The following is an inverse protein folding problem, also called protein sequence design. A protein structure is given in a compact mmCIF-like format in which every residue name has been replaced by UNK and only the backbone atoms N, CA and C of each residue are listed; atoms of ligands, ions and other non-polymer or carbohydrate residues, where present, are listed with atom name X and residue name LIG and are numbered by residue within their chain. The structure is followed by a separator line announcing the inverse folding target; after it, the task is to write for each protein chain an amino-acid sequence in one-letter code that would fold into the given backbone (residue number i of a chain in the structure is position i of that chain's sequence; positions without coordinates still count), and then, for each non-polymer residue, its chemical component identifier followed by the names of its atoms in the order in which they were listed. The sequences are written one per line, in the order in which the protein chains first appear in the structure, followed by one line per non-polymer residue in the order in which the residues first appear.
data_IF_627825342710
#
_entry.id   IF_627825342710
#
_cell.length_a   1.000
_cell.length_b   1.000
_cell.length_c   1.000
_cell.angle_alpha   90.00
_cell.angle_beta   90.00
_cell.angle_gamma   90.00
#
_symmetry.space_group_name_H-M   'P 1'
#
loop_
_entity.id
_entity.type
_entity.pdbx_description
1 polymer ?
#
# COMPACT_ATOMS: atom_id res chain seq x y z
N UNK A 1 -16.05 -3.17 22.85
CA UNK A 1 -15.41 -3.31 21.97
C UNK A 1 -14.13 -4.30 22.64
N UNK A 2 -14.25 -6.02 21.77
CA UNK A 2 -13.18 -6.79 22.05
C UNK A 2 -12.24 -6.18 21.11
N UNK A 3 -10.99 -6.51 21.55
CA UNK A 3 -9.72 -6.34 21.33
C UNK A 3 -9.61 -6.90 19.62
N UNK A 4 -10.17 -8.15 19.09
CA UNK A 4 -10.76 -8.91 18.29
C UNK A 4 -11.23 -7.68 16.64
N UNK A 5 -12.36 -7.49 17.24
CA UNK A 5 -13.35 -6.57 16.68
C UNK A 5 -12.79 -5.10 16.42
N UNK A 6 -11.51 -4.23 17.21
CA UNK A 6 -10.84 -3.53 16.59
C UNK A 6 -9.72 -3.98 15.73
N UNK A 7 -9.08 -5.02 15.79
CA UNK A 7 -7.87 -5.46 14.92
C UNK A 7 -8.92 -5.85 13.40
N UNK A 8 -10.08 -6.82 13.65
CA UNK A 8 -10.74 -6.97 12.45
C UNK A 8 -11.28 -5.67 11.60
N UNK A 9 -11.22 -4.54 12.25
CA UNK A 9 -11.54 -3.01 12.13
C UNK A 9 -10.69 -2.57 11.11
N UNK A 10 -9.52 -2.45 11.54
CA UNK A 10 -8.34 -2.28 10.64
C UNK A 10 -7.52 -2.74 9.71
N UNK A 11 -8.08 -4.12 9.78
CA UNK A 11 -7.90 -4.79 8.89
C UNK A 11 -8.52 -4.74 7.53
N UNK A 12 -9.63 -4.40 7.44
CA UNK A 12 -10.78 -4.09 6.52
C UNK A 12 -10.66 -2.61 6.20
N UNK A 13 -10.43 -1.98 7.18
CA UNK A 13 -9.74 -0.58 6.76
C UNK A 13 -8.63 -0.36 5.73
N UNK A 14 -7.35 -1.52 6.09
CA UNK A 14 -6.30 -0.97 5.56
C UNK A 14 -6.63 -1.72 4.44
N UNK A 15 -7.48 -3.03 4.05
CA UNK A 15 -7.63 -3.52 2.73
C UNK A 15 -8.38 -2.72 1.54
N UNK A 16 -9.12 -2.01 2.10
CA UNK A 16 -9.76 -1.01 1.16
C UNK A 16 -9.16 0.00 0.94
N UNK A 17 -8.40 0.32 1.61
CA UNK A 17 -7.19 1.74 1.15
C UNK A 17 -6.17 1.21 0.58
N UNK A 18 -5.53 -0.03 0.24
CA UNK A 18 -5.08 -0.57 -0.47
C UNK A 18 -5.51 -0.64 -1.91
N UNK A 19 -6.95 -1.21 -1.87
CA UNK A 19 -7.30 -1.16 -3.25
C UNK A 19 -7.58 0.24 -3.57
N UNK A 20 -7.56 1.47 -3.37
CA UNK A 20 -8.27 2.67 -3.52
C UNK A 20 -6.16 3.18 -4.09
N UNK A 21 -5.65 2.98 -3.29
CA UNK A 21 -3.92 3.44 -3.42
C UNK A 21 -3.82 2.58 -4.73
N UNK A 22 -3.79 1.39 -4.97
CA UNK A 22 -3.25 0.76 -6.20
C UNK A 22 -3.79 1.28 -7.32
N UNK A 23 -5.42 1.92 -7.22
CA UNK A 23 -5.77 2.19 -8.73
C UNK A 23 -5.22 3.85 -8.74
N UNK A 24 -5.17 4.46 -7.58
CA UNK A 24 -4.24 5.82 -7.88
C UNK A 24 -2.66 5.22 -8.46
N UNK A 25 -2.48 4.29 -8.67
CA UNK A 25 -0.87 4.12 -9.31
C UNK A 25 -1.39 4.46 -10.75
N UNK A 26 -0.31 5.26 -11.04
CA UNK A 26 0.05 5.70 -12.53
C UNK A 26 0.36 4.34 -13.19
N UNK A 27 -0.67 3.92 -14.25
CA UNK A 27 0.07 2.86 -15.10
C UNK A 27 1.35 3.17 -14.98
N UNK A 28 2.12 1.69 -14.99
CA UNK A 28 3.50 1.28 -15.04
C UNK A 28 4.12 1.56 -16.55
N UNK A 29 4.08 2.51 -16.98
CA UNK A 29 4.29 3.21 -18.49
C UNK A 29 5.73 3.60 -18.60
N UNK A 30 6.92 4.27 -17.77
CA UNK A 30 8.11 4.19 -17.80
C UNK A 30 8.55 3.21 -18.02
N UNK A 31 8.16 2.55 -19.53
CA UNK A 31 9.24 1.81 -20.31
C UNK A 31 10.46 2.34 -20.55
N UNK A 32 10.94 1.49 -21.53
CA UNK A 32 12.69 1.65 -22.21
C UNK A 32 12.62 3.22 -22.58
N UNK A 33 11.42 4.19 -22.37
CA UNK A 33 11.34 5.66 -22.93
C UNK A 33 12.21 6.80 -21.28
N UNK A 34 12.42 6.09 -20.15
CA UNK A 34 13.24 6.41 -19.45
C UNK A 34 14.56 6.26 -19.63
N UNK A 35 14.73 5.39 -20.14
CA UNK A 35 16.65 4.83 -20.78
C UNK A 35 17.31 5.66 -21.09
N UNK A 36 16.76 7.13 -21.54
CA UNK A 36 17.09 8.08 -22.53
C UNK A 36 17.62 9.24 -21.40
N UNK A 37 17.49 9.43 -20.01
CA UNK A 37 18.11 9.76 -19.47
C UNK A 37 17.22 11.58 -19.50
N UNK A 38 17.05 12.07 -20.20
CA UNK A 38 16.70 13.44 -20.04
C UNK A 38 15.51 13.49 -19.93
N UNK A 39 13.86 12.86 -19.45
CA UNK A 39 12.52 12.89 -19.21
C UNK A 39 13.32 13.50 -17.54
N UNK A 40 13.70 13.02 -17.17
CA UNK A 40 14.22 12.92 -15.29
C UNK A 40 14.17 14.00 -14.37
N UNK A 41 14.92 14.83 -15.36
CA UNK A 41 14.85 16.27 -14.09
C UNK A 41 13.81 17.90 -14.41
N UNK A 42 12.89 17.13 -14.83
CA UNK A 42 10.89 17.83 -14.74
C UNK A 42 9.88 17.37 -14.49
N UNK A 43 10.02 16.33 -13.65
CA UNK A 43 8.97 15.58 -13.00
C UNK A 43 8.51 15.59 -11.33
N UNK A 44 7.97 16.67 -11.67
CA UNK A 44 7.25 16.60 -10.02
C UNK A 44 6.46 15.56 -9.42
N UNK A 45 5.90 14.55 -10.62
CA UNK A 45 5.15 13.61 -10.39
C UNK A 45 5.69 12.44 -9.69
N UNK A 46 7.39 12.13 -9.85
CA UNK A 46 8.41 11.24 -9.21
C UNK A 46 7.87 11.11 -7.67
N UNK A 47 8.20 12.45 -7.07
CA UNK A 47 8.09 12.64 -5.28
C UNK A 47 7.16 12.05 -5.38
N UNK A 48 5.70 12.41 -5.76
CA UNK A 48 4.67 11.83 -5.08
C UNK A 48 4.35 10.36 -5.32
N UNK A 49 4.72 9.91 -6.92
CA UNK A 49 5.10 8.24 -6.76
C UNK A 49 5.30 7.82 -5.72
N UNK A 50 6.57 7.79 -5.30
CA UNK A 50 7.51 7.26 -4.48
C UNK A 50 7.08 7.13 -3.37
N UNK A 51 6.42 8.56 -2.90
CA UNK A 51 5.50 8.54 -1.33
C UNK A 51 4.43 7.62 -1.72
N UNK A 52 3.81 7.28 -2.82
CA UNK A 52 2.46 6.76 -2.93
C UNK A 52 3.07 5.04 -2.78
N UNK A 53 3.82 4.98 -3.36
CA UNK A 53 4.96 3.43 -3.71
C UNK A 53 5.22 2.98 -1.43
N UNK A 54 5.74 4.07 -1.04
CA UNK A 54 6.06 4.14 0.04
C UNK A 54 5.19 3.96 0.78
N UNK A 55 4.21 4.12 0.82
CA UNK A 55 2.83 4.20 1.83
C UNK A 55 2.07 2.86 1.25
N UNK A 56 1.76 2.51 0.30
CA UNK A 56 1.13 1.45 -0.41
C UNK A 56 2.27 0.28 0.49
N UNK A 57 3.27 -0.18 0.40
CA UNK A 57 4.29 -0.97 0.99
C UNK A 57 3.81 -1.40 2.13
N UNK A 58 3.63 0.30 2.93
CA UNK A 58 3.49 -0.05 4.80
C UNK A 58 2.30 -0.64 4.59
N UNK A 59 0.82 -0.05 4.24
CA UNK A 59 -0.02 -0.40 3.99
C UNK A 59 0.13 -2.14 3.88
N UNK A 60 0.32 -2.64 3.15
CA UNK A 60 0.79 -3.90 2.53
C UNK A 60 1.33 -4.80 3.50
N UNK A 61 2.03 -4.03 4.02
CA UNK A 61 3.36 -5.22 6.01
C UNK A 61 1.61 -5.36 6.08
N UNK A 62 0.85 -3.76 6.92
CA UNK A 62 -0.05 -3.84 7.94
C UNK A 62 -1.22 -5.21 7.50
N UNK A 63 -1.40 -5.00 6.57
CA UNK A 63 -3.00 -5.73 5.71
C UNK A 63 -2.11 -7.55 5.76
N UNK A 64 -0.98 -7.91 5.46
CA UNK A 64 -0.49 -9.28 5.30
C UNK A 64 0.11 -9.65 6.90
N UNK A 65 0.45 -8.81 7.66
CA UNK A 65 0.80 -9.05 9.08
C UNK A 65 -0.86 -8.88 9.60
N UNK A 66 -1.30 -8.45 9.78
CA UNK A 66 -3.09 -8.94 10.57
C UNK A 66 -3.62 -9.52 9.89
N UNK A 67 -3.51 -10.14 8.94
CA UNK A 67 -3.99 -11.30 8.27
C UNK A 67 -3.59 -12.64 8.84
N UNK A 68 -1.79 -12.55 8.91
CA UNK A 68 -1.48 -13.68 9.58
C UNK A 68 -1.98 -13.90 11.31
N UNK A 69 -2.05 -12.53 12.16
CA UNK A 69 -2.69 -12.44 13.18
C UNK A 69 -3.71 -13.05 13.65
N UNK A 70 -5.09 -12.72 12.46
CA UNK A 70 -6.49 -13.05 12.85
C UNK A 70 -6.11 -14.24 12.23
N UNK A 71 -6.13 -14.78 11.19
CA UNK A 71 -5.73 -15.95 10.60
C UNK A 71 -5.24 -17.46 11.54
N UNK A 72 -3.89 -16.95 12.32
CA UNK A 72 -3.23 -17.81 13.38
C UNK A 72 -3.88 -17.88 14.42
N UNK A 73 -4.97 -16.95 15.04
CA UNK A 73 -5.72 -17.64 16.19
C UNK A 73 -5.39 -16.89 17.44
N UNK A 74 -4.21 -15.79 17.57
CA UNK A 74 -2.99 -15.29 18.58
C UNK A 74 -4.19 -14.14 19.47
N UNK A 75 -4.90 -13.87 19.02
CA UNK A 75 -5.96 -12.92 19.94
C UNK A 75 -7.14 -13.79 20.86
N UNK A 76 -6.89 -13.06 21.70
CA UNK A 76 -8.13 -14.01 22.44
C UNK A 76 -9.78 -13.47 22.47
N UNK A 77 -10.27 -14.71 22.56
CA UNK A 77 -11.76 -14.95 22.17
C UNK A 77 -12.95 -13.52 23.38
#
# INVERSE_FOLDING_TARGET
MTATTVIQGIWTFSAVALIILVLLHSPKGDGIGAIGGQAQLFSSAKSAENTLNRVTWALTAVFLGLTVVLSAGWLPK
#
